data_IF_706772006035
#
_entry.id   IF_706772006035
#
_cell.length_a   1.000
_cell.length_b   1.000
_cell.length_c   1.000
_cell.angle_alpha   90.00
_cell.angle_beta   90.00
_cell.angle_gamma   90.00
#
_symmetry.space_group_name_H-M   'P 1'
#
loop_
_entity.id
_entity.type
_entity.pdbx_description
1 polymer ?
#
# COMPACT_ATOMS: atom_id res chain seq x y z
N UNK A 1 42.47 16.96 -0.05
CA UNK A 1 40.99 16.39 0.28
C UNK A 1 40.25 15.98 -0.45
N UNK A 2 39.78 14.73 -0.71
CA UNK A 2 38.98 14.08 -2.34
C UNK A 2 37.53 14.18 -1.41
N UNK A 3 37.21 15.11 -1.68
CA UNK A 3 35.11 14.78 -1.79
C UNK A 3 34.68 13.62 -2.18
N UNK A 4 34.42 12.62 -1.80
CA UNK A 4 33.50 11.23 -2.94
C UNK A 4 32.34 11.63 -2.53
N UNK A 5 31.64 12.43 -3.19
CA UNK A 5 30.13 12.25 -3.43
C UNK A 5 29.52 11.07 -3.76
N UNK A 6 29.04 9.93 -2.54
CA UNK A 6 28.46 9.14 -3.33
C UNK A 6 27.24 8.95 -3.44
N UNK A 7 26.91 8.64 -4.85
CA UNK A 7 25.31 8.61 -4.97
C UNK A 7 24.50 7.66 -4.27
N UNK A 8 24.06 7.16 -3.73
CA UNK A 8 23.72 6.18 -3.09
C UNK A 8 21.91 6.36 -3.33
N UNK A 9 21.70 5.49 -4.80
CA UNK A 9 20.30 5.18 -5.50
C UNK A 9 19.78 3.95 -4.34
N UNK A 10 19.55 4.56 -3.39
CA UNK A 10 18.28 3.85 -2.58
C UNK A 10 17.27 3.45 -3.18
N UNK A 11 17.07 2.16 -4.36
CA UNK A 11 16.09 1.54 -4.52
C UNK A 11 14.87 1.07 -3.82
N UNK A 12 14.29 2.00 -2.89
CA UNK A 12 13.34 1.37 -1.94
C UNK A 12 12.81 -0.09 -2.93
N UNK A 13 13.10 -1.52 -2.51
CA UNK A 13 12.16 -2.41 -3.55
C UNK A 13 11.03 -2.81 -2.95
N UNK A 14 10.53 -2.07 -1.74
CA UNK A 14 8.53 -2.04 -1.51
C UNK A 14 7.85 -1.37 -1.82
N UNK A 15 6.81 -1.55 -1.99
CA UNK A 15 6.00 -0.46 -2.47
C UNK A 15 4.29 -1.63 -2.14
N UNK A 16 3.37 -0.28 -2.34
CA UNK A 16 2.11 -0.27 -2.66
C UNK A 16 1.57 -0.44 -4.16
N UNK A 17 1.20 -1.44 -4.45
CA UNK A 17 1.16 -1.90 -6.05
C UNK A 17 -0.60 -1.60 -6.33
N UNK A 18 -1.49 -2.41 -5.39
CA UNK A 18 -2.70 -2.37 -5.99
C UNK A 18 -3.47 -1.99 -4.75
N UNK A 19 -4.79 -1.66 -5.03
CA UNK A 19 -5.74 -1.23 -4.15
C UNK A 19 -7.31 -1.61 -3.99
N UNK A 20 -8.08 -2.49 -3.54
CA UNK A 20 -9.52 -2.06 -3.39
C UNK A 20 -9.98 -1.94 -2.74
N UNK A 21 -10.47 -0.54 -2.64
CA UNK A 21 -11.32 0.23 -1.64
C UNK A 21 -13.10 0.17 -1.49
N UNK A 22 -13.65 -0.71 -2.64
CA UNK A 22 -14.93 -0.54 -2.84
C UNK A 22 -15.65 -1.90 -3.85
N UNK A 23 -14.96 -3.03 -3.01
CA UNK A 23 -15.40 -4.22 -3.57
C UNK A 23 -16.77 -4.57 -4.14
N UNK A 24 -17.11 -5.40 -4.67
CA UNK A 24 -18.42 -5.67 -4.82
C UNK A 24 -19.27 -5.94 -3.54
N UNK A 25 -20.22 -6.02 -3.44
CA UNK A 25 -21.24 -6.16 -2.30
C UNK A 25 -20.61 -5.19 -1.00
N UNK A 26 -19.81 -5.83 0.33
CA UNK A 26 -19.82 -5.35 1.72
C UNK A 26 -18.40 -4.94 1.55
N UNK A 27 -18.12 -3.68 1.86
CA UNK A 27 -16.57 -3.15 2.31
C UNK A 27 -16.15 -4.00 3.21
N UNK A 28 -16.79 -4.46 4.18
CA UNK A 28 -16.03 -5.02 5.46
C UNK A 28 -16.19 -6.29 5.24
N UNK A 29 -14.63 -6.79 5.07
CA UNK A 29 -14.25 -8.14 4.68
C UNK A 29 -13.85 -8.26 3.18
N UNK A 30 -13.95 -7.46 2.23
CA UNK A 30 -13.96 -7.60 0.70
C UNK A 30 -12.74 -6.37 0.39
N UNK A 31 -12.43 -5.29 1.54
CA UNK A 31 -10.98 -4.55 1.05
C UNK A 31 -9.76 -4.90 1.32
N UNK A 32 -8.89 -4.46 0.15
CA UNK A 32 -7.15 -5.22 0.52
C UNK A 32 -6.21 -3.88 -0.36
N UNK A 33 -5.11 -4.60 0.22
CA UNK A 33 -4.11 -3.72 -0.41
C UNK A 33 -3.03 -4.99 -0.55
N UNK A 34 -2.29 -4.29 -1.90
CA UNK A 34 -1.37 -5.37 -2.08
C UNK A 34 0.25 -4.68 -2.17
N UNK A 35 1.25 -5.60 -1.20
CA UNK A 35 2.27 -4.92 -1.36
C UNK A 35 3.22 -6.29 -2.14
N UNK A 36 4.41 -5.05 -2.68
CA UNK A 36 5.71 -6.17 -3.19
C UNK A 36 6.91 -5.51 -3.34
N UNK A 37 7.75 -6.46 -3.28
CA UNK A 37 9.19 -6.62 -3.28
C UNK A 37 9.69 -7.44 -3.84
N UNK A 38 10.82 -7.09 -4.26
CA UNK A 38 11.91 -8.19 -5.47
C UNK A 38 13.06 -8.73 -4.10
N UNK A 39 12.86 -8.66 -2.86
CA UNK A 39 13.34 -9.00 -2.02
C UNK A 39 12.98 -9.40 -0.68
N UNK A 40 13.07 -10.41 -0.11
CA UNK A 40 12.48 -10.75 1.16
C UNK A 40 12.47 -9.78 2.20
N UNK A 41 11.51 -8.84 2.47
CA UNK A 41 11.13 -7.96 4.02
C UNK A 41 10.24 -9.13 4.67
N UNK A 42 11.19 -8.74 6.11
CA UNK A 42 10.58 -8.52 7.56
C UNK A 42 9.59 -7.26 7.82
N UNK A 43 8.07 -8.21 8.11
CA UNK A 43 6.97 -6.87 8.29
C UNK A 43 7.50 -6.45 9.34
N UNK A 44 7.84 -6.97 10.56
CA UNK A 44 8.17 -7.01 12.00
C UNK A 44 8.13 -4.99 12.20
N UNK A 45 7.06 -4.50 12.73
CA UNK A 45 7.29 -2.68 13.22
C UNK A 45 6.87 -2.18 11.73
N UNK A 46 6.66 -2.84 10.70
CA UNK A 46 5.42 -2.43 9.73
C UNK A 46 4.22 -2.17 10.56
N UNK A 47 3.78 -1.02 9.41
CA UNK A 47 2.03 -0.52 9.57
C UNK A 47 1.16 -0.14 8.66
N UNK A 48 0.63 -0.19 8.28
CA UNK A 48 -0.70 0.33 7.23
C UNK A 48 -1.20 1.48 8.17
N UNK A 49 -1.18 2.79 8.04
CA UNK A 49 -2.63 3.86 8.30
C UNK A 49 -3.18 4.52 7.08
N UNK A 50 -4.55 4.67 7.68
CA UNK A 50 -5.03 5.60 6.24
C UNK A 50 -5.35 6.93 6.88
N UNK A 51 -5.89 7.22 6.24
CA UNK A 51 -6.64 8.93 6.07
C UNK A 51 -7.03 9.70 7.49
N UNK A 52 -7.54 8.30 8.06
CA UNK A 52 -8.44 8.73 9.25
C UNK A 52 -7.33 8.49 10.21
N UNK A 53 -5.85 8.01 10.44
CA UNK A 53 -4.86 7.60 11.36
C UNK A 53 -5.38 6.23 12.21
N UNK A 54 -6.40 5.41 11.58
CA UNK A 54 -7.02 4.32 12.08
C UNK A 54 -5.11 3.19 11.76
N UNK A 55 -4.55 2.24 12.36
CA UNK A 55 -3.27 1.46 12.44
C UNK A 55 -3.55 0.10 12.26
N UNK A 56 -2.77 -0.82 11.41
CA UNK A 56 -3.03 -2.21 11.18
C UNK A 56 -1.73 -2.38 11.13
N UNK A 57 -1.02 -2.86 12.48
CA UNK A 57 0.11 -3.29 12.57
C UNK A 57 0.32 -4.81 11.63
N UNK A 58 1.48 -4.83 10.85
CA UNK A 58 1.61 -5.93 9.48
C UNK A 58 3.11 -7.06 10.53
N UNK A 59 2.83 -7.95 10.01
CA UNK A 59 3.46 -9.19 10.85
C UNK A 59 4.23 -9.89 9.50
N UNK A 60 5.01 -10.84 9.85
CA UNK A 60 5.41 -12.01 9.10
C UNK A 60 6.71 -11.48 8.09
N UNK A 61 6.85 -12.57 7.13
CA UNK A 61 7.74 -11.75 6.15
C UNK A 61 7.55 -12.06 4.89
N UNK A 62 7.52 -11.59 3.40
CA UNK A 62 7.64 -11.86 2.11
C UNK A 62 8.52 -11.26 1.37
N UNK A 63 7.96 -11.80 -0.48
CA UNK A 63 8.86 -11.85 -1.55
C UNK A 63 7.92 -12.00 -2.39
N UNK A 64 8.09 -10.57 -3.53
CA UNK A 64 6.95 -10.67 -4.25
C UNK A 64 5.93 -10.04 -3.81
N UNK A 65 4.58 -10.29 -4.58
CA UNK A 65 3.40 -9.84 -4.01
C UNK A 65 2.76 -10.47 -2.96
N UNK A 66 2.32 -9.68 -1.90
CA UNK A 66 1.82 -10.10 -0.80
C UNK A 66 -0.02 -9.11 -0.30
N UNK A 67 -0.84 -9.64 -0.47
CA UNK A 67 -2.18 -9.23 0.12
C UNK A 67 -2.61 -8.85 1.65
N UNK A 68 -3.12 -8.16 1.67
CA UNK A 68 -3.50 -7.98 2.90
C UNK A 68 -4.94 -7.27 3.18
N UNK A 69 -5.42 -8.10 3.70
CA UNK A 69 -6.99 -8.24 3.73
C UNK A 69 -7.46 -7.35 4.74
N UNK A 70 -8.48 -6.69 4.43
CA UNK A 70 -9.11 -6.20 6.15
C UNK A 70 -10.31 -6.81 6.30
N UNK A 71 -10.35 -7.37 7.70
CA UNK A 71 -11.79 -7.71 8.35
C UNK A 71 -12.44 -7.13 8.51
N UNK A 72 -12.62 -5.58 8.77
CA UNK A 72 -13.91 -5.05 8.33
C UNK A 72 -13.40 -3.99 7.45
N UNK A 73 -14.22 -2.81 7.07
CA UNK A 73 -14.14 -1.91 6.41
C UNK A 73 -13.22 -0.83 7.14
N UNK A 74 -12.36 -0.11 6.36
CA UNK A 74 -11.17 0.08 6.75
C UNK A 74 -11.01 1.11 5.91
N UNK A 75 -10.59 1.21 4.38
CA UNK A 75 -10.47 2.36 3.34
C UNK A 75 -12.11 2.92 3.46
N UNK A 76 -11.70 4.59 3.04
CA UNK A 76 -13.01 5.40 2.45
C UNK A 76 -13.20 5.37 1.27
N UNK A 77 -14.44 5.08 0.57
CA UNK A 77 -14.78 5.23 -0.74
C UNK A 77 -14.39 6.47 -1.45
N UNK A 78 -13.84 7.82 -1.06
CA UNK A 78 -13.14 8.74 -0.90
C UNK A 78 -12.57 9.44 -0.36
N UNK A 79 -11.55 10.17 -1.24
CA UNK A 79 -9.98 10.66 -0.21
C UNK A 79 -9.57 9.42 0.29
N UNK A 80 -9.04 8.87 0.09
CA UNK A 80 -7.99 7.53 1.07
C UNK A 80 -6.97 7.97 0.43
N UNK A 81 -6.35 7.41 1.41
CA UNK A 81 -4.75 7.40 1.66
C UNK A 81 -4.31 6.53 2.27
N UNK A 82 -3.75 5.25 1.64
CA UNK A 82 -2.67 4.24 2.28
C UNK A 82 -1.54 4.59 2.53
N UNK A 83 -1.31 4.71 4.08
CA UNK A 83 0.56 4.74 4.09
C UNK A 83 1.39 3.56 4.64
N UNK A 84 2.48 3.37 4.13
CA UNK A 84 2.56 2.29 4.75
C UNK A 84 4.47 2.52 5.40
N UNK A 85 4.70 2.45 6.79
CA UNK A 85 5.11 2.49 7.61
C UNK A 85 6.09 1.93 8.74
N UNK A 86 7.37 2.42 8.65
CA UNK A 86 8.23 1.62 9.95
C UNK A 86 9.42 2.31 9.70
N UNK A 87 9.31 2.89 11.15
CA UNK A 87 10.65 3.89 11.54
C UNK A 87 10.75 5.41 11.31
N UNK A 88 11.84 5.49 10.31
CA UNK A 88 11.97 6.65 9.20
C UNK A 88 11.56 6.51 7.87
N UNK A 89 11.02 5.07 7.34
CA UNK A 89 10.40 4.91 5.95
C UNK A 89 8.78 4.72 5.99
N UNK A 90 8.45 5.66 5.12
CA UNK A 90 7.14 5.94 4.72
C UNK A 90 6.92 5.70 2.98
N UNK A 91 5.84 5.14 2.98
CA UNK A 91 5.20 5.38 1.54
C UNK A 91 4.15 5.01 1.53
N UNK A 92 3.56 6.05 0.24
CA UNK A 92 2.16 6.04 0.27
C UNK A 92 1.48 6.64 -0.93
N UNK A 93 0.30 6.35 -1.13
CA UNK A 93 -0.50 6.39 -2.28
C UNK A 93 -0.49 7.79 -2.72
N UNK A 94 -1.22 7.59 -3.87
CA UNK A 94 -1.57 8.61 -4.34
C UNK A 94 -3.02 9.03 -3.56
N UNK A 95 -4.27 10.25 -3.54
CA UNK A 95 -5.20 10.61 -3.17
C UNK A 95 -6.36 9.35 -4.03
N UNK A 96 -6.87 8.09 -3.27
CA UNK A 96 -7.77 7.23 -3.83
C UNK A 96 -8.99 7.89 -4.21
N UNK A 97 -9.97 7.20 -4.97
CA UNK A 97 -11.09 7.20 -4.79
C UNK A 97 -12.03 6.17 -5.58
N UNK A 98 -13.41 5.23 -5.43
CA UNK A 98 -13.92 4.49 -5.94
C UNK A 98 -15.11 4.79 -5.13
N UNK A 99 -16.19 4.87 -5.91
CA UNK A 99 -17.96 5.51 -5.65
C UNK A 99 -18.79 4.23 -6.15
N UNK A 100 -17.56 3.05 -7.02
CA UNK A 100 -18.23 1.88 -7.53
C UNK A 100 -18.02 0.91 -7.17
N UNK A 101 -18.76 -0.11 -6.47
CA UNK A 101 -18.80 -1.05 -6.17
C UNK A 101 -18.46 -2.55 -7.44
N UNK A 102 -17.88 -2.55 -8.60
CA UNK A 102 -17.53 -2.98 -9.22
C UNK A 102 -16.34 -4.07 -9.65
N UNK A 103 -15.42 -4.17 -8.55
CA UNK A 103 -14.51 -5.00 -8.54
C UNK A 103 -13.19 -4.28 -9.52
N UNK A 104 -13.48 -3.22 -9.37
CA UNK A 104 -12.22 -2.57 -10.35
C UNK A 104 -10.88 -1.84 -8.81
N UNK A 105 -9.93 -2.14 -9.32
CA UNK A 105 -8.47 -0.87 -7.79
C UNK A 105 -8.01 -0.58 -9.18
N UNK A 106 -7.55 0.40 -8.02
CA UNK A 106 -6.53 1.40 -8.42
C UNK A 106 -5.01 0.66 -8.71
N UNK A 107 -4.43 0.74 -9.34
CA UNK A 107 -2.87 -0.15 -9.77
C UNK A 107 -1.85 0.74 -9.76
N UNK A 108 -0.62 0.69 -9.29
CA UNK A 108 0.82 1.62 -9.40
C UNK A 108 1.20 0.91 -11.05
N UNK A 109 0.79 1.95 -11.70
CA UNK A 109 1.78 1.44 -13.25
C UNK A 109 2.59 2.70 -13.65
N UNK A 110 3.97 2.32 -13.94
CA UNK A 110 4.69 3.32 -14.47
C UNK A 110 5.07 4.10 -13.56
N UNK A 111 4.95 4.28 -12.11
CA UNK A 111 4.56 5.42 -10.96
C UNK A 111 3.61 5.98 -10.86
N UNK A 112 2.22 6.04 -11.59
CA UNK A 112 0.90 6.71 -11.38
C UNK A 112 0.05 5.75 -11.00
N UNK A 113 -0.69 6.28 -10.14
CA UNK A 113 -2.34 5.01 -9.85
C UNK A 113 -3.07 5.42 -10.96
N UNK A 114 -3.61 4.54 -11.60
CA UNK A 114 -4.65 4.34 -12.55
C UNK A 114 -5.68 3.22 -12.31
N UNK A 115 -7.22 3.58 -12.30
CA UNK A 115 -8.01 2.37 -11.88
C UNK A 115 -8.29 1.62 -12.96
N UNK A 116 -8.22 0.03 -12.68
CA UNK A 116 -8.54 -0.72 -14.02
C UNK A 116 -9.36 -1.58 -13.28
N UNK A 117 -9.87 -2.58 -14.23
CA UNK A 117 -10.38 -3.94 -14.53
C UNK A 117 -9.95 -5.07 -14.21
#
# INVERSE_FOLDING_TARGET
MIVMVINLNFVFSLSITEVELNPPGSDSGNEWVELYSEEEVNLENYFLENNDQDIINLTGSFRGYYIINFEKQWLDNSDERIFLKSGEITIDTSILKDSQDNGKTWNLCSGEWTFLD
#
